data_IF_939118808522
#
_entry.id   IF_939118808522
#
_cell.length_a   1.000
_cell.length_b   1.000
_cell.length_c   1.000
_cell.angle_alpha   90.00
_cell.angle_beta   90.00
_cell.angle_gamma   90.00
#
_symmetry.space_group_name_H-M   'P 1'
#
loop_
_entity.id
_entity.type
_entity.pdbx_description
1 polymer ?
#
# COMPACT_ATOMS: atom_id res chain seq x y z
N UNK A 1 42.36 -58.22 -46.28
CA UNK A 1 40.74 -57.86 -45.86
C UNK A 1 41.50 -57.17 -44.66
N UNK A 2 40.78 -55.70 -44.39
CA UNK A 2 40.95 -54.65 -43.12
C UNK A 2 39.69 -54.90 -42.49
N UNK A 3 39.48 -54.93 -41.39
CA UNK A 3 38.18 -55.04 -40.72
C UNK A 3 38.52 -53.42 -39.97
N UNK A 4 37.34 -52.89 -40.02
CA UNK A 4 37.66 -51.79 -39.50
C UNK A 4 36.53 -51.91 -38.16
N UNK A 5 37.16 -51.43 -37.09
CA UNK A 5 36.80 -51.54 -35.74
C UNK A 5 35.72 -49.78 -35.42
N UNK A 6 34.53 -49.85 -35.54
CA UNK A 6 33.78 -48.92 -35.08
C UNK A 6 33.73 -48.61 -33.65
N UNK A 7 34.29 -47.99 -32.78
CA UNK A 7 34.47 -47.63 -31.58
C UNK A 7 33.07 -46.78 -30.85
N UNK A 8 32.21 -47.26 -30.36
CA UNK A 8 31.17 -46.69 -29.80
C UNK A 8 31.65 -45.59 -28.80
N UNK A 9 31.40 -44.35 -29.32
CA UNK A 9 31.41 -42.97 -28.58
C UNK A 9 30.14 -43.32 -27.69
N UNK A 10 30.43 -43.26 -26.39
CA UNK A 10 29.20 -42.65 -25.26
C UNK A 10 29.32 -41.10 -25.00
N UNK A 11 27.87 -40.92 -25.96
CA UNK A 11 27.89 -39.07 -25.51
C UNK A 11 27.30 -38.87 -24.34
N UNK A 12 28.02 -38.72 -23.05
CA UNK A 12 27.04 -38.27 -21.94
C UNK A 12 26.71 -36.93 -21.70
N UNK A 13 25.38 -37.39 -22.19
CA UNK A 13 24.40 -35.44 -22.26
C UNK A 13 24.51 -35.19 -20.46
N UNK A 14 25.25 -34.64 -19.99
CA UNK A 14 25.51 -33.82 -18.57
C UNK A 14 24.09 -32.75 -19.08
N UNK A 15 23.05 -33.23 -18.61
CA UNK A 15 22.29 -32.44 -17.69
C UNK A 15 21.97 -31.25 -16.95
N UNK A 16 22.71 -30.39 -16.79
CA UNK A 16 22.21 -29.02 -16.00
C UNK A 16 21.59 -28.78 -15.40
N UNK A 17 20.65 -29.32 -14.53
CA UNK A 17 19.99 -28.95 -13.84
C UNK A 17 19.84 -27.45 -13.19
N UNK A 18 19.26 -26.21 -13.63
CA UNK A 18 19.51 -25.34 -13.26
C UNK A 18 18.46 -24.86 -12.35
N UNK A 19 18.66 -24.96 -10.94
CA UNK A 19 18.35 -25.06 -10.01
C UNK A 19 17.85 -23.49 -9.34
N UNK A 20 17.09 -23.19 -10.40
CA UNK A 20 16.18 -21.83 -9.98
C UNK A 20 15.87 -21.79 -7.97
N UNK A 21 16.83 -20.92 -7.84
CA UNK A 21 16.33 -20.59 -6.21
C UNK A 21 15.44 -19.88 -6.12
N UNK A 22 14.61 -20.42 -5.45
CA UNK A 22 12.93 -19.33 -4.82
C UNK A 22 13.39 -18.48 -4.53
N UNK A 23 13.32 -17.44 -5.08
CA UNK A 23 12.91 -15.68 -4.96
C UNK A 23 12.35 -15.76 -3.84
N UNK A 24 12.82 -15.33 -2.24
CA UNK A 24 12.07 -15.46 -1.61
C UNK A 24 11.44 -14.10 -1.78
N UNK A 25 10.43 -14.49 -1.80
CA UNK A 25 9.09 -13.04 -2.31
C UNK A 25 9.16 -12.13 -0.42
N UNK A 26 10.15 -10.93 -0.48
CA UNK A 26 10.26 -10.38 0.35
C UNK A 26 8.81 -9.72 1.00
N UNK A 27 9.20 -9.33 2.33
CA UNK A 27 7.96 -8.39 2.88
C UNK A 27 7.05 -7.51 1.86
N UNK A 28 5.84 -7.60 1.35
CA UNK A 28 5.50 -6.16 0.39
C UNK A 28 5.49 -5.38 1.26
N UNK A 29 5.27 -5.24 2.83
CA UNK A 29 5.51 -3.94 3.25
C UNK A 29 6.67 -4.30 4.36
N UNK A 30 7.73 -2.73 4.60
CA UNK A 30 8.50 -2.52 5.86
C UNK A 30 8.03 -1.34 6.57
N UNK A 31 7.77 -1.74 8.38
CA UNK A 31 8.51 -0.55 9.13
C UNK A 31 9.53 -0.24 8.89
N UNK A 32 9.68 1.49 8.61
CA UNK A 32 10.65 2.27 8.86
C UNK A 32 11.21 2.50 10.03
N UNK A 33 10.03 2.25 11.15
CA UNK A 33 10.82 3.10 12.27
C UNK A 33 10.72 4.85 12.56
N UNK A 34 10.07 5.16 11.61
CA UNK A 34 10.08 6.59 11.64
C UNK A 34 8.58 7.05 11.50
N UNK A 35 8.03 6.33 11.52
CA UNK A 35 6.07 6.93 11.55
C UNK A 35 6.02 6.13 9.92
N UNK A 36 6.75 5.93 9.19
CA UNK A 36 6.57 5.60 7.88
C UNK A 36 6.78 3.97 7.39
N UNK A 37 6.11 3.31 6.20
CA UNK A 37 5.97 2.17 5.79
C UNK A 37 5.81 2.12 4.48
N UNK A 38 7.15 1.86 3.59
CA UNK A 38 6.97 1.30 2.57
C UNK A 38 6.63 0.42 1.83
N UNK A 39 5.96 0.33 1.13
CA UNK A 39 5.36 -0.72 0.06
C UNK A 39 6.25 -0.97 -1.30
N UNK A 40 6.99 -2.02 -1.10
CA UNK A 40 7.81 -2.76 -2.28
C UNK A 40 7.21 -3.07 -3.41
N UNK A 41 5.92 -3.28 -3.05
CA UNK A 41 5.33 -3.70 -4.43
C UNK A 41 5.10 -2.85 -5.21
N UNK A 42 4.64 -1.52 -4.63
CA UNK A 42 3.97 -0.18 -5.36
C UNK A 42 4.53 0.94 -5.38
N UNK A 43 6.20 0.83 -4.65
CA UNK A 43 7.32 1.86 -5.05
C UNK A 43 6.54 3.30 -4.04
N UNK A 44 5.75 2.94 -2.70
CA UNK A 44 5.29 3.87 -2.53
C UNK A 44 5.88 3.62 -0.89
N UNK A 45 5.69 4.91 -0.41
CA UNK A 45 5.91 5.38 0.78
C UNK A 45 4.57 5.75 1.44
N UNK A 46 3.68 5.48 2.72
CA UNK A 46 2.98 5.61 3.02
C UNK A 46 2.94 6.37 4.65
N UNK A 47 2.28 7.26 5.43
CA UNK A 47 2.31 7.41 6.66
C UNK A 47 2.05 6.05 7.54
N UNK A 48 2.44 5.89 8.57
CA UNK A 48 1.77 4.80 9.62
C UNK A 48 0.52 5.26 9.66
N UNK A 49 0.30 5.98 10.24
CA UNK A 49 -0.93 6.50 10.80
C UNK A 49 -1.92 7.49 10.05
N UNK A 50 -3.24 7.63 10.19
CA UNK A 50 -4.13 8.19 9.53
C UNK A 50 -3.74 9.87 10.40
N UNK A 51 -4.41 11.20 10.04
CA UNK A 51 -4.63 12.78 10.38
C UNK A 51 -5.49 12.37 12.03
N UNK A 52 -5.76 11.68 12.41
CA UNK A 52 -6.86 11.01 13.74
C UNK A 52 -7.47 11.95 14.55
N UNK A 53 -8.12 12.68 12.89
CA UNK A 53 -9.47 13.53 13.34
C UNK A 53 -9.79 13.75 12.23
N UNK A 54 -11.64 14.25 12.39
CA UNK A 54 -12.58 14.78 11.06
C UNK A 54 -12.10 15.71 10.15
N UNK A 55 -11.65 15.53 9.15
CA UNK A 55 -11.19 16.41 8.11
C UNK A 55 -11.69 16.67 6.87
N UNK A 56 -11.90 17.61 6.06
CA UNK A 56 -12.35 17.81 4.84
C UNK A 56 -11.55 17.71 3.59
N UNK A 57 -12.05 17.78 2.66
CA UNK A 57 -11.01 17.40 1.47
C UNK A 57 -10.18 17.93 1.50
N UNK A 58 -10.67 19.46 1.32
CA UNK A 58 -9.55 20.89 1.11
C UNK A 58 -8.35 20.86 2.47
N UNK A 59 -9.02 20.92 3.58
CA UNK A 59 -8.06 20.15 5.01
C UNK A 59 -7.38 19.49 4.65
N UNK A 60 -7.72 17.94 4.37
CA UNK A 60 -6.74 16.88 4.17
C UNK A 60 -5.68 17.19 3.12
N UNK A 61 -5.83 17.92 1.88
CA UNK A 61 -4.92 17.84 0.90
C UNK A 61 -3.99 19.12 1.82
N UNK A 62 -4.02 19.91 2.12
CA UNK A 62 -3.11 20.91 2.87
C UNK A 62 -2.17 20.58 3.62
N UNK A 63 -3.10 19.68 4.50
CA UNK A 63 -2.52 19.16 5.66
C UNK A 63 -1.49 18.01 5.18
N UNK A 64 -1.54 17.18 4.35
CA UNK A 64 -0.54 16.19 3.68
C UNK A 64 0.41 17.11 2.86
N UNK A 65 0.08 17.96 2.34
CA UNK A 65 1.11 18.46 1.75
C UNK A 65 1.82 19.38 2.65
N UNK A 66 1.73 19.95 3.19
CA UNK A 66 2.52 21.17 4.08
C UNK A 66 2.87 20.74 5.66
N UNK A 67 2.01 19.98 6.28
CA UNK A 67 1.82 20.15 7.87
C UNK A 67 2.32 18.08 8.15
N UNK A 68 1.84 17.12 7.29
CA UNK A 68 2.32 16.25 7.44
C UNK A 68 4.00 15.57 7.72
N UNK A 69 4.38 16.23 6.35
CA UNK A 69 6.42 15.80 6.32
C UNK A 69 6.97 16.59 7.68
N UNK A 70 6.51 18.00 8.58
CA UNK A 70 7.21 18.39 9.50
C UNK A 70 6.62 17.53 10.76
N UNK A 71 5.65 16.78 10.89
CA UNK A 71 5.43 16.07 11.94
C UNK A 71 6.31 14.97 11.97
N UNK A 72 7.13 14.51 11.03
CA UNK A 72 7.77 13.25 10.99
C UNK A 72 9.41 13.61 11.04
N UNK A 73 10.65 12.11 12.01
CA UNK A 73 11.65 12.56 12.73
C UNK A 73 12.46 12.89 11.66
N UNK A 74 12.08 11.94 9.90
CA UNK A 74 12.97 12.48 9.46
C UNK A 74 11.87 13.09 8.14
N UNK A 75 12.98 13.96 7.44
CA UNK A 75 11.71 14.70 6.28
C UNK A 75 11.93 14.01 5.04
N UNK A 76 10.60 13.87 4.55
CA UNK A 76 10.33 13.76 3.07
C UNK A 76 9.98 14.13 2.53
N UNK A 77 9.69 14.54 1.21
CA UNK A 77 8.70 15.39 0.35
C UNK A 77 7.58 14.77 -0.56
N UNK A 78 7.03 16.11 -1.04
CA UNK A 78 5.80 15.10 -2.34
C UNK A 78 4.93 14.61 -1.72
N UNK A 79 4.85 14.27 -0.49
CA UNK A 79 3.24 13.75 0.32
C UNK A 79 2.02 14.70 -0.41
N UNK A 80 1.37 13.24 -0.80
CA UNK A 80 -0.21 13.54 -1.41
C UNK A 80 -1.56 12.72 -0.52
N UNK A 81 -2.63 12.93 -0.86
CA UNK A 81 -3.88 11.92 -0.90
C UNK A 81 -3.03 11.35 -1.97
N UNK A 82 -3.57 10.51 -1.65
CA UNK A 82 -3.78 8.48 -2.15
C UNK A 82 -4.95 8.53 -3.26
N UNK A 83 -4.61 8.15 -4.32
CA UNK A 83 -5.60 7.43 -5.42
C UNK A 83 -6.32 6.42 -5.01
N UNK A 84 -7.60 6.06 -5.42
CA UNK A 84 -8.83 5.27 -5.21
C UNK A 84 -8.11 3.61 -5.42
N UNK A 85 -7.19 3.76 -6.22
CA UNK A 85 -6.80 2.21 -6.46
C UNK A 85 -5.18 2.15 -5.34
N UNK A 86 -4.92 2.74 -4.82
CA UNK A 86 -3.80 2.78 -3.70
C UNK A 86 -4.41 2.61 -2.54
N UNK A 87 -5.78 3.32 -1.91
CA UNK A 87 -6.13 2.57 -0.96
C UNK A 87 -7.08 1.42 -1.07
N UNK A 88 -7.10 0.97 -2.75
CA UNK A 88 -7.88 -0.28 -2.35
C UNK A 88 -6.61 -1.23 -2.37
N UNK A 89 -5.45 -1.07 -2.76
CA UNK A 89 -4.51 -1.92 -2.66
C UNK A 89 -4.02 -2.26 -0.99
N UNK A 90 -4.32 -1.79 -0.35
CA UNK A 90 -4.38 -1.89 1.23
C UNK A 90 -5.79 -2.71 2.03
N UNK A 91 -6.57 -3.06 1.38
CA UNK A 91 -7.54 -3.47 2.07
C UNK A 91 -7.20 -4.90 1.74
N UNK A 92 -7.40 -5.59 2.89
CA UNK A 92 -7.12 -6.88 3.33
C UNK A 92 -8.52 -7.56 2.90
N UNK A 93 -8.49 -8.66 1.58
CA UNK A 93 -9.90 -8.97 1.35
C UNK A 93 -10.16 -10.79 1.91
N UNK A 94 -8.94 -11.09 2.60
CA UNK A 94 -8.64 -12.57 3.03
C UNK A 94 -10.14 -12.46 4.19
N UNK A 95 -11.00 -13.46 4.34
CA UNK A 95 -12.03 -14.12 4.85
C UNK A 95 -11.56 -13.67 6.61
N UNK A 96 -10.48 -14.65 6.25
CA UNK A 96 -9.72 -15.15 8.00
C UNK A 96 -9.16 -14.09 8.69
N UNK A 97 -9.04 -12.71 7.87
CA UNK A 97 -8.17 -11.90 8.65
C UNK A 97 -9.48 -10.85 9.13
N UNK A 98 -9.04 -10.83 10.46
CA UNK A 98 -10.35 -9.70 11.20
C UNK A 98 -10.70 -8.68 11.21
N UNK A 99 -9.37 -7.98 10.74
CA UNK A 99 -8.81 -6.63 11.22
C UNK A 99 -9.48 -6.09 12.67
N UNK A 100 -9.57 -4.78 12.65
CA UNK A 100 -9.71 -4.03 14.35
C UNK A 100 -10.70 -3.65 14.24
N UNK A 101 -10.74 -3.07 15.75
CA UNK A 101 -11.44 -1.77 15.37
C UNK A 101 -11.23 -0.54 15.91
N UNK A 102 -11.72 0.48 15.07
CA UNK A 102 -10.72 2.03 15.25
C UNK A 102 -11.47 3.04 16.46
N UNK A 103 -10.41 3.81 16.62
CA UNK A 103 -11.09 4.90 17.98
C UNK A 103 -12.67 5.19 17.80
N UNK A 104 -12.88 5.52 16.25
CA UNK A 104 -14.73 5.52 16.05
C UNK A 104 -15.35 5.06 16.07
N UNK A 105 -15.57 3.45 16.43
CA UNK A 105 -16.13 2.31 16.55
C UNK A 105 -16.52 1.73 14.96
N UNK A 106 -15.46 1.88 14.13
CA UNK A 106 -15.53 1.18 12.97
C UNK A 106 -14.66 0.00 12.73
N UNK A 107 -15.09 -0.93 12.62
CA UNK A 107 -13.99 -2.33 12.30
C UNK A 107 -13.58 -2.62 10.95
N UNK A 108 -12.49 -1.71 10.57
CA UNK A 108 -11.64 -1.76 9.79
C UNK A 108 -10.56 -2.88 9.06
N UNK A 109 -10.11 -3.59 7.53
CA UNK A 109 -9.67 -4.61 7.38
C UNK A 109 -8.40 -3.85 6.32
N UNK A 110 -7.54 -3.20 6.80
CA UNK A 110 -6.24 -3.01 6.36
C UNK A 110 -5.51 -3.32 6.70
N UNK A 111 -4.22 -3.40 6.00
CA UNK A 111 -2.99 -4.24 6.11
C UNK A 111 -2.39 -4.01 7.50
N UNK A 112 -1.64 -4.90 8.24
CA UNK A 112 -1.80 -4.51 9.51
C UNK A 112 -0.47 -3.62 9.84
N UNK A 113 0.53 -3.26 9.00
CA UNK A 113 1.76 -2.04 9.28
C UNK A 113 0.97 -0.56 9.12
N UNK A 114 -0.11 -0.62 8.74
CA UNK A 114 -0.82 0.91 8.88
C UNK A 114 -2.12 1.00 9.55
N UNK A 115 -1.82 1.68 10.62
CA UNK A 115 -3.21 2.13 11.79
C UNK A 115 -4.21 3.34 11.23
N UNK A 116 -5.68 2.96 11.01
CA UNK A 116 -6.73 4.44 10.65
C UNK A 116 -6.84 4.41 12.23
N UNK A 117 -7.51 5.53 12.46
CA UNK A 117 -8.38 6.04 13.70
C UNK A 117 -10.04 6.08 13.19
N UNK A 118 -10.18 6.19 12.07
CA UNK A 118 -11.33 5.60 11.24
C UNK A 118 -11.74 5.16 9.90
N UNK A 119 -12.79 4.21 9.79
CA UNK A 119 -12.25 3.45 8.50
C UNK A 119 -12.62 4.72 7.34
N UNK A 120 -12.60 5.48 6.81
CA UNK A 120 -12.87 6.17 5.57
C UNK A 120 -11.99 7.23 5.21
N UNK A 121 -11.41 7.02 4.40
CA UNK A 121 -10.29 8.09 3.95
C UNK A 121 -10.24 8.60 2.36
N UNK A 122 -10.39 9.91 2.32
CA UNK A 122 -10.24 10.58 1.19
C UNK A 122 -8.99 10.03 0.58
N UNK A 123 -9.59 10.51 -0.96
CA UNK A 123 -8.45 10.04 -1.86
C UNK A 123 -8.07 11.37 -2.85
N UNK A 124 -7.37 11.30 -3.96
CA UNK A 124 -6.60 12.86 -4.66
C UNK A 124 -7.93 12.71 -5.79
N UNK A 125 -8.82 11.88 -6.37
CA UNK A 125 -9.60 12.38 -7.03
C UNK A 125 -10.80 12.92 -7.00
N UNK A 126 -10.90 13.82 -7.80
CA UNK A 126 -12.64 14.52 -7.60
C UNK A 126 -13.43 14.95 -8.70
N UNK A 127 -14.12 14.81 -8.69
CA UNK A 127 -15.50 15.04 -9.80
C UNK A 127 -16.45 16.22 -9.44
N UNK A 128 -16.07 17.17 -10.09
CA UNK A 128 -16.74 18.79 -9.82
C UNK A 128 -16.28 19.54 -8.36
N UNK A 129 -17.65 19.24 -7.30
CA UNK A 129 -17.27 19.56 -5.88
C UNK A 129 -17.40 18.59 -5.10
N UNK A 130 -17.20 17.32 -5.56
CA UNK A 130 -16.92 16.13 -4.87
C UNK A 130 -15.87 15.40 -4.66
N UNK A 131 -15.31 14.72 -3.97
CA UNK A 131 -13.89 13.69 -4.41
C UNK A 131 -14.50 11.76 -3.37
N UNK A 132 -13.50 11.51 -3.63
CA UNK A 132 -13.69 9.98 -3.80
C UNK A 132 -13.29 10.03 -2.17
N UNK A 133 -13.37 8.88 -1.56
CA UNK A 133 -13.53 8.16 -0.73
C UNK A 133 -13.59 6.84 -0.52
N UNK A 134 -12.90 6.16 -0.06
CA UNK A 134 -12.58 4.58 0.35
C UNK A 134 -13.23 4.12 2.08
N UNK A 135 -13.88 3.09 1.98
CA UNK A 135 -14.17 2.44 3.31
C UNK A 135 -13.20 1.48 3.01
N UNK A 136 -12.22 1.10 4.49
CA UNK A 136 -11.89 0.31 4.91
C UNK A 136 -12.61 -0.84 5.96
N UNK A 137 -13.90 -0.52 5.68
CA UNK A 137 -14.60 -1.24 6.93
C UNK A 137 -15.62 -3.01 5.96
N UNK A 138 -15.95 -2.16 4.78
CA UNK A 138 -16.44 -2.86 4.07
C UNK A 138 -15.72 -3.21 2.51
N UNK A 139 -14.77 -2.42 2.38
CA UNK A 139 -14.04 -2.65 0.67
C UNK A 139 -14.68 -1.89 0.41
N UNK A 140 -15.40 -0.57 -0.09
CA UNK A 140 -15.80 0.17 -1.17
C UNK A 140 -15.94 1.48 -1.15
N UNK A 141 -16.36 2.15 -2.69
CA UNK A 141 -16.08 3.51 -2.66
C UNK A 141 -17.04 4.41 -2.48
N UNK A 142 -17.45 5.61 -2.53
CA UNK A 142 -18.14 6.67 -3.31
C UNK A 142 -17.45 7.60 -2.90
N UNK A 143 -18.65 8.79 -3.65
CA UNK A 143 -17.86 10.45 -3.68
C UNK A 143 -18.80 11.29 -2.54
N UNK A 144 -18.48 12.19 -1.76
CA UNK A 144 -19.39 13.19 -1.14
C UNK A 144 -18.68 14.28 -1.12
N UNK A 145 -19.73 15.63 -0.76
CA UNK A 145 -18.84 16.71 -0.97
C UNK A 145 -17.71 16.83 -0.20
N UNK A 146 -16.87 17.88 -0.79
CA UNK A 146 -15.53 17.83 -0.35
C UNK A 146 -15.61 18.90 0.52
N UNK A 147 -16.73 19.57 0.81
CA UNK A 147 -16.61 20.52 2.24
C UNK A 147 -17.16 20.02 3.21
N UNK A 148 -17.87 18.41 3.67
CA UNK A 148 -18.30 17.47 4.22
C UNK A 148 -17.02 17.16 5.21
N UNK A 149 -17.24 17.63 6.60
CA UNK A 149 -16.94 17.19 7.53
C UNK A 149 -17.30 16.19 8.81
N UNK A 150 -16.81 14.90 8.23
CA UNK A 150 -17.85 13.93 8.96
C UNK A 150 -16.42 12.72 9.48
N UNK A 151 -16.71 11.57 9.94
CA UNK A 151 -16.02 10.63 10.21
C UNK A 151 -14.61 10.40 9.42
N UNK A 152 -14.43 10.87 8.39
CA UNK A 152 -13.46 11.47 7.32
C UNK A 152 -12.33 11.71 7.53
N UNK A 153 -10.96 10.63 6.92
CA UNK A 153 -9.35 10.71 7.33
C UNK A 153 -8.40 11.02 6.48
N UNK A 154 -7.22 11.69 6.20
CA UNK A 154 -6.38 11.59 5.05
C UNK A 154 -5.00 10.76 5.49
N UNK A 155 -5.17 9.78 4.82
CA UNK A 155 -3.59 8.86 5.03
C UNK A 155 -2.51 9.61 4.58
N UNK A 156 -1.83 10.17 4.67
CA UNK A 156 -0.34 10.72 3.41
C UNK A 156 0.37 9.30 2.47
N UNK A 157 1.03 9.67 1.36
CA UNK A 157 1.41 8.82 0.58
C UNK A 157 2.18 9.72 -0.16
N UNK A 158 3.42 9.02 -0.30
CA UNK A 158 4.64 9.56 -1.35
C UNK A 158 5.09 8.52 -2.54
N UNK A 159 5.67 8.51 -3.09
CA UNK A 159 6.42 7.75 -4.45
C UNK A 159 7.63 7.86 -4.13
N UNK A 160 7.84 6.29 -3.93
CA UNK A 160 9.90 6.28 -3.69
C UNK A 160 10.19 7.09 -4.29
N UNK A 161 12.04 7.33 -4.28
CA UNK A 161 12.81 8.26 -5.09
C UNK A 161 13.39 7.11 -6.15
#
# INVERSE_FOLDING_TARGET
>A
MYRIKLSKGLIIVTCILLIGTPAIAGDRFTDNGDETVTDHQRGLMWAKTDNQGDINWKQATQWVKYTFGDTLGKRYDNWRLPTLAELQSLYVHDKAYKGYETDCGQHVKIVPEIKLSCGWVWTSETSAIQAHIFNFNRGYHYTDRMVHKKAYRALPVRDLD
#
